data_IF_202099969190
#
_entry.id   IF_202099969190
#
_cell.length_a   1.000
_cell.length_b   1.000
_cell.length_c   1.000
_cell.angle_alpha   90.00
_cell.angle_beta   90.00
_cell.angle_gamma   90.00
#
_symmetry.space_group_name_H-M   'P 1'
#
loop_
_entity.id
_entity.type
_entity.pdbx_description
1 polymer ?
#
# COMPACT_ATOMS: atom_id res chain seq x y z
N UNK A 1 38.32 16.19 -6.60
CA UNK A 1 37.71 15.77 -7.98
C UNK A 1 37.84 13.86 -7.71
N UNK A 2 36.84 13.20 -7.22
CA UNK A 2 36.69 11.88 -6.83
C UNK A 2 36.28 11.57 -8.20
N UNK A 3 36.05 10.38 -8.95
CA UNK A 3 35.55 9.73 -10.03
C UNK A 3 35.08 8.65 -9.34
N UNK A 4 34.04 8.37 -9.12
CA UNK A 4 32.74 7.04 -9.34
C UNK A 4 32.81 6.82 -9.92
N UNK A 5 33.18 5.27 -10.65
CA UNK A 5 33.01 4.36 -11.50
C UNK A 5 32.02 3.38 -10.97
N UNK A 6 30.62 3.61 -11.83
CA UNK A 6 29.92 2.54 -11.28
C UNK A 6 30.03 1.47 -12.70
N UNK A 7 30.06 0.34 -11.76
CA UNK A 7 30.00 -1.28 -12.52
C UNK A 7 28.66 -1.55 -13.07
N UNK A 8 28.62 -1.60 -14.35
CA UNK A 8 27.58 -1.66 -15.26
C UNK A 8 27.62 -3.27 -15.24
N UNK A 9 26.77 -3.53 -14.95
CA UNK A 9 26.45 -5.29 -14.50
C UNK A 9 25.53 -5.55 -15.95
N UNK A 10 26.46 -5.88 -16.68
CA UNK A 10 26.06 -6.06 -18.19
C UNK A 10 25.89 -8.08 -17.82
N UNK A 11 24.60 -8.38 -17.69
CA UNK A 11 24.29 -9.70 -17.45
C UNK A 11 24.06 -10.38 -19.15
N UNK A 12 25.36 -11.36 -19.40
CA UNK A 12 25.37 -12.21 -20.93
C UNK A 12 24.09 -13.39 -20.60
N UNK A 13 23.37 -12.98 -21.19
CA UNK A 13 22.27 -14.50 -21.49
C UNK A 13 22.80 -15.27 -22.98
N UNK A 14 22.71 -16.13 -22.63
CA UNK A 14 23.85 -17.42 -23.42
C UNK A 14 22.66 -17.56 -23.90
N UNK A 15 22.13 -17.93 -25.17
CA UNK A 15 20.85 -18.78 -25.80
C UNK A 15 22.01 -19.67 -26.64
N UNK A 16 21.45 -20.93 -25.71
CA UNK A 16 21.89 -22.25 -26.98
C UNK A 16 20.80 -22.64 -27.19
N UNK A 17 20.86 -22.37 -28.85
CA UNK A 17 19.99 -23.07 -29.63
C UNK A 17 20.12 -24.33 -29.99
N UNK A 18 19.17 -25.45 -29.86
CA UNK A 18 19.04 -26.52 -29.84
C UNK A 18 17.70 -26.68 -30.69
N UNK A 19 17.64 -27.34 -31.73
CA UNK A 19 16.61 -27.47 -32.98
C UNK A 19 16.41 -28.80 -33.10
N UNK A 20 15.26 -29.49 -32.62
CA UNK A 20 14.94 -30.61 -32.98
C UNK A 20 13.30 -30.71 -33.39
N UNK A 21 12.75 -30.19 -34.16
CA UNK A 21 11.65 -31.16 -34.51
C UNK A 21 10.71 -32.46 -34.05
N UNK A 22 9.83 -31.91 -33.22
CA UNK A 22 8.91 -33.09 -33.23
C UNK A 22 7.59 -32.56 -33.01
N UNK A 23 6.36 -32.71 -33.63
CA UNK A 23 5.39 -33.01 -34.28
C UNK A 23 4.55 -32.64 -33.23
N UNK A 24 3.50 -31.46 -32.55
CA UNK A 24 2.23 -31.24 -32.78
C UNK A 24 1.41 -31.98 -31.31
N UNK A 25 1.35 -31.56 -30.59
CA UNK A 25 -0.05 -31.45 -29.23
C UNK A 25 -0.06 -30.13 -29.10
N UNK A 26 -1.15 -29.49 -29.52
CA UNK A 26 -1.00 -27.92 -28.83
C UNK A 26 -2.33 -28.25 -27.81
N UNK A 27 -0.97 -28.15 -26.99
CA UNK A 27 -1.60 -27.62 -25.24
C UNK A 27 -1.71 -26.24 -25.50
N UNK A 28 -2.44 -25.76 -25.48
CA UNK A 28 -2.90 -24.15 -24.95
C UNK A 28 -2.23 -23.99 -24.06
N UNK A 29 -1.01 -23.44 -24.37
CA UNK A 29 -0.05 -22.82 -23.31
C UNK A 29 -0.80 -21.75 -22.41
N UNK A 30 -0.90 -22.42 -21.27
CA UNK A 30 -1.60 -21.39 -20.24
C UNK A 30 0.01 -20.35 -20.34
N UNK A 31 -0.81 -19.32 -21.58
CA UNK A 31 -0.18 -17.50 -21.28
C UNK A 31 -0.12 -17.16 -19.40
N UNK A 32 0.80 -17.52 -18.76
CA UNK A 32 1.07 -16.35 -17.63
C UNK A 32 1.26 -15.53 -17.78
N UNK A 33 0.34 -14.35 -17.42
CA UNK A 33 0.40 -12.87 -17.26
C UNK A 33 0.86 -12.71 -16.03
N UNK A 34 2.40 -12.51 -16.13
CA UNK A 34 3.10 -12.28 -14.71
C UNK A 34 3.28 -10.47 -14.89
N UNK A 35 3.25 -9.79 -13.59
CA UNK A 35 3.46 -8.16 -13.25
C UNK A 35 1.93 -8.23 -12.98
N UNK A 36 2.33 -6.33 -13.08
CA UNK A 36 1.03 -5.45 -13.98
C UNK A 36 0.26 -6.01 -13.89
N UNK A 37 -0.39 -6.31 -15.41
CA UNK A 37 -1.02 -6.99 -15.84
C UNK A 37 -2.09 -7.81 -15.14
N UNK A 38 -1.03 -8.77 -14.30
CA UNK A 38 -2.06 -10.02 -13.75
C UNK A 38 -1.99 -9.06 -12.67
N UNK A 39 -1.87 -8.16 -11.80
CA UNK A 39 -2.68 -7.81 -10.55
C UNK A 39 -3.88 -6.92 -11.09
N UNK A 40 -3.69 -5.78 -12.18
CA UNK A 40 -5.16 -5.68 -12.58
C UNK A 40 -6.03 -6.47 -12.57
N UNK A 41 -5.70 -7.28 -13.75
CA UNK A 41 -6.87 -8.47 -14.13
C UNK A 41 -6.91 -9.59 -12.99
N UNK A 42 -6.46 -9.64 -11.86
CA UNK A 42 -7.45 -9.85 -10.40
C UNK A 42 -7.92 -9.38 -9.14
N UNK A 43 -7.34 -7.91 -9.44
CA UNK A 43 -8.33 -6.84 -9.26
C UNK A 43 -9.64 -6.68 -9.71
N UNK A 44 -9.81 -6.50 -11.25
CA UNK A 44 -10.47 -6.03 -11.84
C UNK A 44 -11.74 -7.19 -11.30
N UNK A 45 -11.27 -9.04 -11.32
CA UNK A 45 -12.15 -9.76 -11.40
C UNK A 45 -12.71 -10.28 -9.73
N UNK A 46 -11.68 -9.43 -8.59
CA UNK A 46 -12.19 -9.60 -7.29
C UNK A 46 -13.44 -8.26 -7.16
N UNK A 47 -13.51 -7.55 -7.70
CA UNK A 47 -14.53 -6.42 -7.86
C UNK A 47 -15.76 -7.01 -8.53
N UNK A 48 -15.75 -8.03 -9.53
CA UNK A 48 -16.47 -8.56 -10.13
C UNK A 48 -17.45 -9.71 -9.41
N UNK A 49 -16.64 -10.31 -8.63
CA UNK A 49 -16.80 -11.53 -7.99
C UNK A 49 -17.46 -10.43 -6.48
N UNK A 50 -17.43 -9.83 -6.05
CA UNK A 50 -18.33 -9.05 -5.05
C UNK A 50 -20.19 -8.59 -5.66
N UNK A 51 -20.16 -9.14 -4.37
CA UNK A 51 -21.94 -8.29 -4.29
C UNK A 51 -21.75 -7.01 -3.88
N UNK A 52 -20.40 -6.47 -3.41
CA UNK A 52 -20.41 -4.71 -3.00
C UNK A 52 -19.80 -4.05 -4.20
N UNK A 53 -20.39 -2.68 -3.65
CA UNK A 53 -19.53 -2.01 -4.58
C UNK A 53 -17.69 -1.36 -3.70
N UNK A 54 -17.54 -2.21 -4.11
CA UNK A 54 -15.37 -2.52 -3.55
C UNK A 54 -14.86 -1.87 -5.48
N UNK A 55 -13.72 -1.07 -4.36
CA UNK A 55 -12.16 -0.93 -5.54
C UNK A 55 -11.61 -1.71 -4.59
N UNK A 56 -10.72 -2.35 -5.71
CA UNK A 56 -9.64 -2.95 -5.60
C UNK A 56 -8.10 -2.78 -5.55
N UNK A 57 -6.89 -2.43 -5.04
CA UNK A 57 -5.89 -2.30 -5.50
C UNK A 57 -4.93 -4.12 -5.27
N UNK A 58 -4.41 -4.66 -6.06
CA UNK A 58 -3.83 -5.94 -5.67
C UNK A 58 -2.01 -5.54 -5.68
N UNK A 59 -1.60 -6.61 -5.04
CA UNK A 59 -0.13 -6.50 -4.46
C UNK A 59 0.97 -5.94 -5.76
N UNK A 60 1.13 -6.88 -6.88
CA UNK A 60 1.59 -6.71 -7.96
C UNK A 60 1.69 -5.25 -8.86
N UNK A 61 0.38 -4.28 -8.51
CA UNK A 61 0.65 -3.09 -8.96
C UNK A 61 0.71 -2.43 -7.97
N UNK A 62 0.71 -2.68 -6.30
CA UNK A 62 1.40 -1.91 -5.10
C UNK A 62 2.72 -1.94 -5.25
N UNK A 63 3.63 -2.55 -5.92
CA UNK A 63 5.01 -2.66 -5.98
C UNK A 63 5.95 -1.89 -7.19
N UNK A 64 4.60 -1.84 -8.21
CA UNK A 64 5.27 -1.85 -9.22
C UNK A 64 5.03 0.41 -9.82
N UNK A 65 4.47 0.74 -8.88
CA UNK A 65 4.24 1.91 -8.68
C UNK A 65 4.97 3.14 -7.69
N UNK A 66 5.41 4.04 -8.04
CA UNK A 66 6.23 4.84 -6.93
C UNK A 66 5.54 5.26 -5.88
N UNK A 67 4.74 4.94 -5.69
CA UNK A 67 3.75 5.14 -4.02
C UNK A 67 4.65 4.76 -3.02
N UNK A 68 5.07 5.26 -2.12
CA UNK A 68 5.87 4.81 -1.14
C UNK A 68 4.55 4.89 0.06
N UNK A 69 3.57 4.75 -0.01
CA UNK A 69 2.47 4.97 1.27
C UNK A 69 1.20 4.16 0.81
N UNK A 70 0.36 3.88 1.99
CA UNK A 70 -0.77 2.99 1.40
C UNK A 70 -1.72 4.13 0.94
N UNK A 71 -1.72 5.62 1.36
CA UNK A 71 -2.31 6.84 1.20
C UNK A 71 -1.98 7.17 -0.69
N UNK A 72 -1.00 7.19 -1.04
CA UNK A 72 -1.00 6.99 -2.16
C UNK A 72 -1.41 5.92 -3.32
N UNK A 73 -0.86 4.79 -2.70
CA UNK A 73 -1.78 3.67 -3.50
C UNK A 73 -2.91 4.02 -4.04
N UNK A 74 -4.04 4.01 -2.88
CA UNK A 74 -5.12 4.19 -3.00
C UNK A 74 -5.88 5.74 -3.35
N UNK A 75 -4.95 6.89 -4.07
CA UNK A 75 -5.48 7.78 -4.53
C UNK A 75 -6.11 7.81 -5.92
N UNK A 76 -5.74 6.66 -6.66
CA UNK A 76 -5.65 5.91 -8.10
C UNK A 76 -7.46 5.38 -7.86
N UNK A 77 -7.83 5.08 -7.32
CA UNK A 77 -8.99 4.43 -6.85
C UNK A 77 -9.91 5.27 -7.20
N UNK A 78 -11.66 5.40 -7.61
CA UNK A 78 -12.40 5.69 -8.13
C UNK A 78 -12.96 6.61 -6.95
N UNK A 79 -13.20 7.39 -6.38
CA UNK A 79 -14.02 8.16 -5.94
C UNK A 79 -13.29 8.20 -4.45
N UNK A 80 -12.25 7.82 -4.19
CA UNK A 80 -11.40 8.19 -3.20
C UNK A 80 -10.39 9.58 -3.77
N UNK A 81 -10.32 10.58 -2.15
CA UNK A 81 -9.46 11.98 -2.23
C UNK A 81 -8.81 11.55 -1.05
N UNK A 82 -7.20 12.17 -1.24
CA UNK A 82 -6.37 11.79 -0.54
C UNK A 82 -5.81 13.55 -0.28
N UNK A 83 -6.25 13.69 1.14
CA UNK A 83 -5.47 14.73 2.03
C UNK A 83 -4.38 15.00 2.65
N UNK A 84 -3.26 16.01 1.59
CA UNK A 84 -2.02 15.87 1.74
C UNK A 84 -1.25 16.84 3.24
N UNK A 85 -0.68 16.09 3.92
CA UNK A 85 0.00 16.83 5.26
C UNK A 85 1.34 17.43 4.89
N UNK A 86 2.18 18.35 5.00
CA UNK A 86 3.65 18.59 4.91
C UNK A 86 4.19 17.43 3.55
N UNK A 87 3.40 17.54 2.78
CA UNK A 87 3.87 17.43 1.04
C UNK A 87 3.26 15.75 1.05
N UNK A 88 2.99 14.80 2.05
CA UNK A 88 2.63 13.94 1.55
C UNK A 88 0.93 13.15 1.76
N UNK A 89 0.63 11.98 1.25
CA UNK A 89 -0.81 12.02 1.57
C UNK A 89 -0.57 11.11 2.31
N UNK A 90 -1.77 11.78 3.96
CA UNK A 90 -2.32 11.17 4.66
C UNK A 90 -3.40 10.89 5.41
N UNK A 91 -4.18 11.29 5.01
CA UNK A 91 -5.56 11.22 5.21
C UNK A 91 -6.61 10.72 3.92
N UNK A 92 -7.85 10.07 4.18
CA UNK A 92 -8.73 9.67 2.98
C UNK A 92 -9.98 9.55 2.88
N UNK A 93 -10.91 10.11 2.26
CA UNK A 93 -11.93 10.45 1.70
C UNK A 93 -12.77 9.70 0.73
N UNK A 94 -14.01 8.87 1.14
CA UNK A 94 -14.73 8.12 0.24
C UNK A 94 -15.61 8.80 0.05
N UNK A 95 -15.64 9.21 -1.53
CA UNK A 95 -16.76 9.74 -2.25
C UNK A 95 -17.16 11.36 -1.50
N UNK A 96 -16.29 11.81 -1.04
CA UNK A 96 -15.64 13.32 -0.72
C UNK A 96 -16.49 13.30 1.24
N UNK A 97 -16.78 12.08 1.37
CA UNK A 97 -17.05 12.20 3.07
C UNK A 97 -15.90 11.88 3.86
N UNK A 98 -16.04 12.66 4.72
CA UNK A 98 -14.56 12.97 5.52
C UNK A 98 -13.70 11.63 6.52
N UNK A 99 -12.51 11.56 6.35
CA UNK A 99 -12.29 10.50 6.89
C UNK A 99 -12.85 10.25 8.30
N UNK A 100 -12.94 10.52 9.11
CA UNK A 100 -13.45 10.75 10.65
C UNK A 100 -14.92 9.53 10.35
N UNK A 101 -15.35 9.87 9.42
CA UNK A 101 -16.91 8.70 9.05
C UNK A 101 -16.41 7.73 8.11
N UNK A 102 -14.95 7.43 7.50
CA UNK A 102 -14.85 6.06 7.26
C UNK A 102 -13.62 5.13 8.24
N UNK A 103 -14.02 4.13 8.07
CA UNK A 103 -13.02 2.64 8.67
C UNK A 103 -12.11 2.56 7.69
N UNK A 104 -10.72 2.19 9.11
CA UNK A 104 -9.96 1.32 7.99
C UNK A 104 -10.10 0.52 9.01
N UNK A 105 -9.06 -1.04 8.19
CA UNK A 105 -9.02 -2.27 8.96
C UNK A 105 -7.80 -2.92 8.47
N UNK A 106 -6.99 -3.47 8.92
CA UNK A 106 -5.65 -4.32 8.92
C UNK A 106 -6.21 -5.80 8.42
N UNK A 107 -6.16 -6.44 8.02
CA UNK A 107 -6.99 -8.19 7.92
C UNK A 107 -8.30 -8.29 8.78
N UNK A 108 -9.33 -7.44 8.27
CA UNK A 108 -10.38 -7.65 9.64
C UNK A 108 -10.71 -6.58 10.43
N UNK A 109 -9.42 -6.32 11.46
CA UNK A 109 -9.46 -5.65 12.45
C UNK A 109 -9.22 -4.39 12.50
N UNK A 110 -10.22 -3.61 13.28
CA UNK A 110 -10.07 -2.24 12.87
C UNK A 110 -8.85 -1.44 13.58
N UNK A 111 -8.27 -0.32 12.66
CA UNK A 111 -7.39 0.20 12.64
C UNK A 111 -7.57 1.94 14.51
N UNK A 112 -7.20 1.44 15.61
CA UNK A 112 -7.10 2.65 15.87
C UNK A 112 -6.81 4.28 15.71
N UNK A 113 -7.43 5.25 15.61
CA UNK A 113 -6.75 7.02 15.09
C UNK A 113 -5.92 6.80 16.59
N UNK A 114 -4.40 7.20 16.14
CA UNK A 114 -3.79 7.61 17.45
C UNK A 114 -3.71 9.18 18.04
N UNK A 115 -4.16 9.77 16.74
CA UNK A 115 -4.33 11.68 17.31
C UNK A 115 -5.03 12.21 17.91
N UNK A 116 -6.34 10.82 18.10
CA UNK A 116 -7.83 11.48 18.78
C UNK A 116 -8.65 11.38 17.20
N UNK A 117 -9.67 11.66 17.43
CA UNK A 117 -10.91 11.45 16.39
C UNK A 117 -10.63 10.49 15.78
N UNK A 118 -11.15 10.38 14.82
CA UNK A 118 -11.86 8.48 14.05
C UNK A 118 -10.70 8.35 12.66
N UNK A 119 -10.02 9.51 12.46
CA UNK A 119 -9.42 9.55 10.99
C UNK A 119 -8.00 8.97 11.53
N UNK A 120 -7.70 7.66 10.45
CA UNK A 120 -6.49 7.07 10.78
C UNK A 120 -5.35 7.47 10.10
N UNK A 121 -4.35 7.67 10.16
CA UNK A 121 -3.23 8.37 9.46
C UNK A 121 -2.65 6.99 8.24
N UNK A 122 -2.63 7.39 6.83
CA UNK A 122 -2.10 6.31 6.23
C UNK A 122 -0.48 6.56 5.67
N UNK A 123 -0.18 8.06 5.98
CA UNK A 123 1.58 7.90 5.51
C UNK A 123 2.36 6.98 6.05
N UNK A 124 2.01 6.17 7.34
CA UNK A 124 3.15 5.44 7.83
C UNK A 124 2.91 3.83 6.99
N UNK A 125 1.79 3.41 6.77
CA UNK A 125 1.91 2.65 6.56
C UNK A 125 2.32 1.78 4.87
N UNK A 126 3.36 1.13 4.68
CA UNK A 126 4.40 0.78 3.24
C UNK A 126 3.55 -0.07 2.40
N UNK A 127 3.39 0.19 1.67
CA UNK A 127 2.71 -0.92 0.40
C UNK A 127 3.51 -1.83 0.16
N UNK A 128 4.61 -2.04 0.07
CA UNK A 128 5.56 -4.00 -0.02
C UNK A 128 4.64 -4.60 0.93
N UNK A 129 4.63 -3.99 2.06
CA UNK A 129 4.18 -5.56 3.15
C UNK A 129 2.37 -6.32 2.96
N UNK A 130 1.69 -4.76 2.18
CA UNK A 130 0.65 -5.57 1.62
C UNK A 130 0.32 -6.70 0.45
N UNK A 131 -1.05 -7.17 0.50
CA UNK A 131 -1.11 -8.20 -0.62
C UNK A 131 -2.07 -7.42 -1.61
N UNK A 132 -3.33 -6.94 -0.84
CA UNK A 132 -4.43 -5.86 -1.64
C UNK A 132 -4.89 -4.95 -0.24
N UNK A 133 -5.36 -3.90 -1.53
CA UNK A 133 -6.27 -2.87 -0.62
C UNK A 133 -7.87 -2.83 -1.19
N UNK A 134 -8.30 -2.86 -0.48
CA UNK A 134 -10.02 -2.65 -0.96
C UNK A 134 -10.48 -1.70 -0.19
N UNK A 135 -10.92 -0.98 -0.86
CA UNK A 135 -12.76 0.04 -0.67
C UNK A 135 -13.78 -0.11 -0.70
N UNK A 136 -14.57 -0.74 0.01
CA UNK A 136 -15.94 -0.51 0.38
C UNK A 136 -16.58 0.34 0.21
N UNK A 137 -17.25 0.62 -0.67
CA UNK A 137 -18.39 2.07 -0.81
C UNK A 137 -19.62 1.80 -0.02
N UNK A 138 -19.91 0.49 0.56
CA UNK A 138 -21.31 -0.46 0.85
C UNK A 138 -21.01 -1.17 1.66
N UNK A 139 -21.31 -1.26 2.87
CA UNK A 139 -21.05 -2.17 3.44
C UNK A 139 -22.28 -3.49 3.56
N UNK A 140 -21.85 -4.44 4.04
CA UNK A 140 -22.80 -5.31 4.34
C UNK A 140 -22.80 -6.04 6.29
N UNK A 141 -23.53 -6.58 6.10
CA UNK A 141 -24.07 -7.41 8.01
C UNK A 141 -22.83 -8.18 8.65
N UNK A 142 -21.25 -8.35 7.78
CA UNK A 142 -20.58 -8.98 8.33
C UNK A 142 -19.70 -8.12 8.38
N UNK A 143 -19.62 -6.86 7.99
CA UNK A 143 -18.40 -5.93 8.40
C UNK A 143 -19.28 -4.59 9.93
N UNK A 144 -18.45 -3.86 10.89
CA UNK A 144 -18.99 -3.45 11.44
C UNK A 144 -19.64 -1.55 10.95
N UNK A 145 -20.45 -1.72 11.39
CA UNK A 145 -21.28 -0.53 10.74
C UNK A 145 -21.34 0.51 11.53
N UNK A 146 -19.88 1.25 11.85
CA UNK A 146 -19.39 1.89 12.19
C UNK A 146 -19.07 3.00 11.42
N UNK A 147 -18.95 3.18 9.65
CA UNK A 147 -18.91 4.22 9.32
C UNK A 147 -19.99 4.54 8.41
N UNK A 148 -20.41 5.87 7.87
CA UNK A 148 -20.80 5.78 6.48
C UNK A 148 -20.11 6.22 4.80
N UNK A 149 -19.12 6.49 5.05
CA UNK A 149 -18.68 6.74 4.22
C UNK A 149 -18.21 5.47 3.20
N UNK A 150 -17.82 4.63 3.59
CA UNK A 150 -17.28 3.37 3.59
C UNK A 150 -15.79 2.66 4.24
N UNK A 151 -15.54 1.42 4.32
CA UNK A 151 -14.23 0.90 4.85
C UNK A 151 -13.09 0.82 4.12
N UNK A 152 -12.08 0.58 4.63
CA UNK A 152 -10.92 0.65 3.97
C UNK A 152 -10.57 -0.81 4.16
N UNK A 153 -9.85 -1.69 3.96
CA UNK A 153 -8.97 -3.00 4.35
C UNK A 153 -7.72 -3.28 3.79
N UNK A 154 -6.96 -3.10 4.43
CA UNK A 154 -5.15 -3.57 4.19
C UNK A 154 -5.04 -5.07 4.56
N UNK A 155 -5.21 -6.03 3.31
CA UNK A 155 -4.67 -7.20 3.69
C UNK A 155 -3.26 -7.67 3.50
N UNK A 156 -2.35 -7.95 4.45
CA UNK A 156 -1.42 -8.61 4.29
C UNK A 156 -0.95 -9.58 3.76
N UNK A 157 -0.07 -10.40 2.99
CA UNK A 157 0.28 -11.94 2.51
C UNK A 157 0.08 -12.84 3.45
N UNK A 158 -0.93 -13.78 2.96
CA UNK A 158 -0.99 -15.25 3.46
C UNK A 158 -0.24 -15.87 3.31
N UNK A 159 0.42 -16.96 4.41
CA UNK A 159 1.24 -18.25 3.49
C UNK A 159 0.44 -19.20 2.76
N UNK A 160 -0.74 -19.19 2.92
CA UNK A 160 -1.53 -20.21 2.26
C UNK A 160 -2.45 -19.70 1.00
N UNK A 161 -1.99 -18.62 0.31
CA UNK A 161 -2.12 -18.11 -1.16
C UNK A 161 -0.54 -18.23 -1.78
N UNK A 162 0.52 -19.15 -1.39
CA UNK A 162 1.55 -18.92 -1.70
C UNK A 162 2.07 -19.70 -2.09
N UNK A 163 2.44 -20.40 -3.52
CA UNK A 163 2.71 -21.64 -4.07
C UNK A 163 4.26 -21.94 -3.85
N UNK A 164 4.46 -22.58 -2.70
CA UNK A 164 5.81 -23.41 -2.69
C UNK A 164 6.72 -21.92 -1.91
N UNK A 165 7.46 -21.60 -2.00
CA UNK A 165 8.02 -19.61 -1.13
C UNK A 165 8.56 -19.11 -2.08
N UNK A 166 8.15 -17.67 -1.53
CA UNK A 166 7.86 -16.73 -1.49
C UNK A 166 9.45 -15.95 -0.67
N UNK A 167 10.50 -15.27 -1.96
CA UNK A 167 11.80 -14.90 -1.50
C UNK A 167 11.33 -13.34 -2.75
N UNK A 168 11.13 -12.12 -1.67
CA UNK A 168 10.85 -10.86 -2.50
C UNK A 168 11.99 -10.10 -1.97
N UNK A 169 13.31 -9.52 -2.59
CA UNK A 169 13.49 -7.92 -2.50
C UNK A 169 13.94 -7.33 -3.29
N UNK A 170 13.35 -5.60 -2.78
CA UNK A 170 13.54 -4.80 -3.59
C UNK A 170 14.06 -3.88 -2.46
N UNK A 171 15.04 -3.01 -3.66
CA UNK A 171 15.59 -1.40 -3.10
C UNK A 171 15.77 -0.99 -4.20
N UNK A 172 15.08 0.61 -3.85
CA UNK A 172 14.82 1.90 -4.59
C UNK A 172 15.41 3.09 -3.90
N UNK A 173 15.86 4.15 -4.81
CA UNK A 173 16.32 5.10 -4.42
C UNK A 173 15.38 6.55 -4.86
N UNK A 174 14.95 7.78 -4.65
CA UNK A 174 14.51 8.30 -4.93
C UNK A 174 15.28 9.85 -5.33
N UNK A 175 14.77 10.79 -6.00
CA UNK A 175 15.84 12.07 -6.22
C UNK A 175 14.80 13.01 -5.92
N UNK A 176 15.35 13.92 -5.21
CA UNK A 176 14.61 15.35 -4.62
C UNK A 176 14.76 16.42 -5.42
N UNK A 177 14.37 16.70 -6.57
CA UNK A 177 14.93 17.89 -7.34
C UNK A 177 14.55 19.40 -6.50
N UNK A 178 14.23 19.59 -5.79
CA UNK A 178 14.25 20.78 -5.24
C UNK A 178 15.84 21.16 -4.34
N UNK A 179 16.03 19.68 -3.51
CA UNK A 179 17.17 20.17 -2.96
C UNK A 179 18.47 19.08 -3.64
N UNK A 180 17.97 18.38 -4.79
CA UNK A 180 18.99 17.90 -5.39
C UNK A 180 19.73 16.55 -4.80
N UNK A 181 18.83 15.84 -4.06
CA UNK A 181 19.35 14.66 -3.22
C UNK A 181 18.99 13.28 -3.59
N UNK A 182 19.61 12.45 -3.85
CA UNK A 182 19.29 11.43 -3.70
C UNK A 182 19.52 10.11 -2.65
N UNK A 183 19.66 10.55 -1.59
CA UNK A 183 19.46 9.98 -0.13
C UNK A 183 18.02 9.44 0.17
N UNK A 184 17.92 8.87 -0.86
CA UNK A 184 16.33 8.22 -0.16
C UNK A 184 15.63 6.58 0.00
N UNK A 185 16.67 5.82 0.36
CA UNK A 185 16.76 4.91 0.46
C UNK A 185 15.32 3.98 0.76
N UNK A 186 14.97 3.30 -0.21
CA UNK A 186 13.38 1.73 0.45
C UNK A 186 14.14 0.93 -0.30
N UNK A 187 14.29 0.15 1.12
CA UNK A 187 14.08 -1.61 0.81
C UNK A 187 13.49 -2.24 1.64
N UNK A 188 12.71 -3.23 0.94
CA UNK A 188 11.97 -4.28 1.14
C UNK A 188 11.91 -5.49 1.27
N UNK A 189 11.53 -6.75 2.36
CA UNK A 189 12.29 -7.68 2.12
C UNK A 189 11.02 -8.05 2.47
N UNK A 190 10.67 -9.40 1.80
CA UNK A 190 9.49 -10.39 2.06
C UNK A 190 9.93 -11.83 1.82
N UNK A 191 9.38 -12.72 2.71
CA UNK A 191 10.13 -14.39 2.96
C UNK A 191 8.65 -15.07 3.27
N UNK A 192 8.12 -15.89 2.66
CA UNK A 192 7.17 -16.85 2.95
C UNK A 192 7.37 -17.99 3.04
N UNK A 193 6.68 -19.12 2.99
CA UNK A 193 7.15 -20.44 2.92
C UNK A 193 5.72 -21.16 3.90
N UNK A 194 5.67 -22.37 3.48
CA UNK A 194 4.67 -23.63 4.16
C UNK A 194 5.69 -23.90 4.85
N UNK A 195 5.57 -24.35 6.29
CA UNK A 195 6.42 -24.85 7.49
C UNK A 195 6.19 -26.68 7.09
N UNK A 196 4.96 -26.86 7.02
CA UNK A 196 4.41 -28.11 6.78
C UNK A 196 3.34 -28.05 5.62
N UNK A 197 2.67 -29.00 5.20
CA UNK A 197 1.56 -29.45 5.03
C UNK A 197 0.12 -28.56 5.14
N UNK A 198 0.14 -28.12 6.62
CA UNK A 198 -0.94 -27.54 6.96
C UNK A 198 -0.57 -25.91 7.64
N UNK A 199 0.66 -25.48 8.09
CA UNK A 199 1.20 -23.91 8.49
C UNK A 199 2.18 -23.67 7.22
N UNK A 200 1.62 -22.29 7.35
CA UNK A 200 2.72 -21.55 7.07
C UNK A 200 3.15 -19.73 7.31
N UNK A 201 3.95 -19.65 7.01
CA UNK A 201 4.20 -18.08 7.74
C UNK A 201 4.53 -17.05 5.99
N UNK A 202 4.54 -15.88 6.57
CA UNK A 202 5.09 -15.12 5.93
C UNK A 202 5.96 -13.99 6.86
N UNK A 203 7.28 -13.72 6.55
CA UNK A 203 7.83 -12.78 7.24
C UNK A 203 7.79 -11.15 5.90
N UNK A 204 7.41 -9.97 6.73
CA UNK A 204 7.54 -8.78 5.40
C UNK A 204 8.68 -7.86 6.42
N UNK A 205 9.51 -7.20 5.91
CA UNK A 205 10.88 -5.89 6.67
C UNK A 205 10.38 -4.80 5.82
N UNK A 206 10.33 -3.95 6.02
CA UNK A 206 10.99 -2.39 5.32
C UNK A 206 11.41 -1.56 6.13
N UNK A 207 12.18 -0.33 4.83
CA UNK A 207 12.76 0.51 5.45
C UNK A 207 12.76 1.40 4.79
N UNK A 208 12.12 2.90 4.82
CA UNK A 208 12.17 3.64 3.75
C UNK A 208 13.01 5.25 4.65
N UNK A 209 13.48 5.76 3.96
CA UNK A 209 14.07 7.39 4.19
C UNK A 209 13.82 8.24 3.16
N UNK A 210 13.01 9.03 3.38
CA UNK A 210 12.87 10.09 2.53
C UNK A 210 12.27 11.96 2.50
N UNK A 211 13.22 12.38 2.21
CA UNK A 211 13.11 13.73 2.32
C UNK A 211 12.30 14.31 1.68
N UNK A 212 12.06 15.05 2.36
CA UNK A 212 10.02 16.17 1.77
C UNK A 212 10.56 17.51 1.91
N UNK A 213 10.36 18.46 1.14
CA UNK A 213 10.52 19.68 0.71
C UNK A 213 9.29 20.35 0.10
N UNK A 214 8.30 20.92 1.29
CA UNK A 214 6.92 21.87 0.82
C UNK A 214 7.16 23.03 1.57
N UNK A 215 5.94 23.64 0.62
CA UNK A 215 5.72 25.13 1.05
C UNK A 215 4.61 25.23 1.45
N UNK A 216 3.87 25.76 2.50
CA UNK A 216 2.49 25.71 2.93
C UNK A 216 1.89 26.99 3.05
N UNK A 217 0.60 27.53 2.87
CA UNK A 217 -0.14 28.59 3.44
C UNK A 217 -0.91 27.55 4.57
N UNK A 218 -0.88 28.37 5.93
CA UNK A 218 -1.54 27.68 6.85
C UNK A 218 -2.22 28.77 7.35
N UNK A 219 -3.02 28.69 8.40
CA UNK A 219 -3.71 29.59 9.30
C UNK A 219 -3.68 28.60 10.75
N UNK A 220 -3.60 29.64 11.96
CA UNK A 220 -2.84 29.00 12.87
C UNK A 220 -3.98 28.08 13.94
N UNK A 221 -5.25 28.72 13.51
CA UNK A 221 -6.94 28.24 13.65
C UNK A 221 -7.49 28.49 13.10
N UNK A 222 -8.97 27.84 12.75
CA UNK A 222 -9.70 28.34 11.60
C UNK A 222 -10.56 28.77 12.70
N UNK A 223 -10.80 29.89 13.04
CA UNK A 223 -12.05 30.59 13.74
C UNK A 223 -13.08 31.40 12.86
N UNK A 224 -13.67 30.30 12.14
CA UNK A 224 -14.69 30.73 11.36
C UNK A 224 -15.75 31.29 12.88
N UNK A 225 -15.53 32.87 13.10
CA UNK A 225 -16.66 33.36 14.16
C UNK A 225 -18.26 33.89 12.52
N UNK A 226 -18.69 32.76 12.93
CA UNK A 226 -20.57 33.07 11.93
C UNK A 226 -21.46 33.88 12.89
N UNK A 227 -21.03 34.31 14.01
CA UNK A 227 -22.35 34.82 14.82
C UNK A 227 -23.14 36.14 14.17
N UNK A 228 -22.11 36.86 13.78
CA UNK A 228 -23.01 38.17 12.52
C UNK A 228 -22.81 37.52 10.77
N UNK A 229 -22.92 36.46 10.55
CA UNK A 229 -22.80 35.96 9.49
C UNK A 229 -21.30 36.44 8.74
N UNK A 230 -20.55 36.70 9.22
CA UNK A 230 -19.28 37.54 9.08
C UNK A 230 -18.47 36.35 8.82
N UNK A 231 -17.28 36.22 7.41
CA UNK A 231 -16.59 35.07 7.43
C UNK A 231 -15.00 35.99 8.50
N UNK A 232 -14.64 35.87 9.37
CA UNK A 232 -13.18 36.29 9.77
C UNK A 232 -12.40 35.30 9.37
N UNK A 233 -11.56 35.75 8.46
CA UNK A 233 -9.73 34.79 8.85
C UNK A 233 -8.96 35.40 9.98
N UNK A 234 -8.93 34.11 10.55
CA UNK A 234 -7.70 34.29 11.85
C UNK A 234 -6.67 35.27 11.52
N UNK A 235 -6.40 36.04 12.17
CA UNK A 235 -5.31 37.25 12.16
C UNK A 235 -3.83 36.56 11.96
N UNK A 236 -3.80 34.68 12.27
CA UNK A 236 -2.38 34.17 11.49
C UNK A 236 -2.36 32.94 10.48
N UNK A 237 -1.99 34.08 9.22
CA UNK A 237 -1.64 33.56 7.87
C UNK A 237 -0.51 33.52 7.91
N UNK A 238 -0.05 31.84 7.69
CA UNK A 238 1.44 31.62 7.74
C UNK A 238 2.29 31.08 6.83
N UNK A 239 3.26 31.41 6.16
CA UNK A 239 3.46 30.72 5.25
C UNK A 239 4.33 30.14 5.95
N UNK A 240 4.47 28.65 5.51
CA UNK A 240 5.43 27.65 6.23
C UNK A 240 6.59 26.91 4.90
N UNK A 241 7.75 26.72 5.57
CA UNK A 241 8.52 26.24 4.73
C UNK A 241 8.95 24.69 5.57
N UNK A 242 8.79 23.59 5.35
CA UNK A 242 8.51 22.05 5.61
C UNK A 242 10.00 21.63 4.90
N UNK A 243 11.21 21.85 5.85
CA UNK A 243 12.34 20.87 4.90
C UNK A 243 12.33 19.45 6.18
N UNK A 244 12.12 18.38 5.74
CA UNK A 244 11.90 16.75 6.74
C UNK A 244 12.51 15.96 6.20
N UNK A 245 12.77 14.62 6.98
CA UNK A 245 13.13 13.52 6.57
C UNK A 245 12.33 12.67 7.57
N UNK A 246 11.90 11.74 6.70
CA UNK A 246 10.88 10.79 7.36
C UNK A 246 11.33 9.53 7.29
N UNK A 247 11.38 8.87 8.26
CA UNK A 247 11.97 7.45 8.40
C UNK A 247 11.10 6.52 8.72
N UNK A 248 10.48 5.41 7.80
CA UNK A 248 9.85 4.75 8.40
C UNK A 248 10.59 3.09 8.38
N UNK A 249 10.24 2.28 9.45
CA UNK A 249 10.55 1.22 9.35
C UNK A 249 9.17 0.10 9.68
N UNK A 250 8.70 -0.60 9.22
CA UNK A 250 7.96 -1.80 8.73
C UNK A 250 8.49 -3.06 8.88
N UNK A 251 7.52 -3.97 9.87
CA UNK A 251 7.45 -5.33 10.43
C UNK A 251 6.02 -5.61 10.23
N UNK A 252 5.98 -7.07 9.12
CA UNK A 252 4.79 -7.75 9.84
C UNK A 252 5.20 -9.13 9.66
N UNK A 253 4.55 -10.22 10.48
CA UNK A 253 4.58 -11.53 10.58
C UNK A 253 3.46 -12.07 10.68
N UNK A 254 3.47 -12.96 10.07
CA UNK A 254 1.51 -13.56 9.54
C UNK A 254 1.90 -15.13 9.49
N UNK A 255 1.25 -15.23 10.37
CA UNK A 255 1.22 -17.24 10.71
C UNK A 255 -0.36 -17.69 10.57
N UNK A 256 -0.26 -18.79 9.33
CA UNK A 256 -1.21 -19.58 9.11
C UNK A 256 -1.44 -21.06 9.24
N UNK A 257 -2.31 -21.26 9.64
CA UNK A 257 -2.83 -23.26 10.07
C UNK A 257 -4.19 -23.54 9.57
N UNK A 258 -3.59 -24.32 8.58
CA UNK A 258 -5.37 -25.07 8.18
C UNK A 258 -5.80 -26.35 9.39
N UNK A 259 -6.74 -25.93 9.58
CA UNK A 259 -7.12 -27.38 10.57
C UNK A 259 -7.89 -28.30 9.80
N UNK A 260 -8.42 -28.50 8.87
CA UNK A 260 -9.38 -29.00 7.40
C UNK A 260 -9.63 -28.35 6.44
N UNK A 261 -10.29 -28.45 5.45
CA UNK A 261 -10.37 -27.49 4.25
C UNK A 261 -11.65 -26.33 4.35
N UNK A 262 -12.41 -26.27 5.28
CA UNK A 262 -13.25 -25.16 5.57
C UNK A 262 -12.47 -24.17 6.71
N UNK A 263 -11.69 -24.55 7.25
CA UNK A 263 -11.32 -24.21 8.91
C UNK A 263 -9.76 -23.84 8.62
N UNK A 264 -9.04 -22.70 8.87
CA UNK A 264 -8.34 -22.00 9.12
C UNK A 264 -8.28 -20.97 10.31
N UNK A 265 -6.76 -21.46 10.98
CA UNK A 265 -6.75 -19.93 12.19
C UNK A 265 -5.33 -18.96 11.73
N UNK A 266 -5.29 -17.90 12.06
CA UNK A 266 -4.22 -17.07 11.65
C UNK A 266 -4.09 -16.13 12.79
N UNK A 267 -2.85 -15.54 12.37
CA UNK A 267 -1.93 -14.71 13.41
C UNK A 267 -1.40 -13.44 12.80
N UNK A 268 -1.81 -12.23 13.35
CA UNK A 268 -1.45 -11.14 12.07
C UNK A 268 -0.55 -10.29 13.27
N UNK A 269 0.43 -10.14 13.01
CA UNK A 269 1.43 -8.67 13.94
C UNK A 269 2.11 -8.02 12.96
N UNK A 270 1.65 -6.46 13.15
CA UNK A 270 2.29 -5.27 12.00
C UNK A 270 2.78 -4.41 13.08
N UNK A 271 4.08 -4.58 12.90
CA UNK A 271 5.03 -2.94 13.41
C UNK A 271 5.35 -1.89 12.57
N UNK A 272 4.75 -0.76 12.81
CA UNK A 272 4.98 0.30 11.66
C UNK A 272 5.44 1.73 12.80
#
# INVERSE_FOLDING_TARGET
MKKYIFPLFLSLSLFSQESENKVENETVEEVVVIGTKASIISAIEKQRQSNLIVSVVDSDALGDFPDTTAAEAIRRLSGISVENDQGEGRYVNIRGISGDLNSIAVNGALVPAPEGGRTVMLDGLPTELLDSIEVYKTLTADKDADSIGGRIEFNTKRATSIDGTLLKFKADTSYNEQTKNSDNPKMAFTYGSMINDNVGHVLGVTYASKQIVTYNNETGFPAWDTDDGNIFLDDDWEMRFYDLTRERTGITYDIDMMIDDDTSIYANFLYN
#
